data_IF_903497078088
#
_entry.id   IF_903497078088
#
_cell.length_a   1.000
_cell.length_b   1.000
_cell.length_c   1.000
_cell.angle_alpha   90.00
_cell.angle_beta   90.00
_cell.angle_gamma   90.00
#
_symmetry.space_group_name_H-M   'P 1'
#
loop_
_entity.id
_entity.type
_entity.pdbx_description
1 polymer ?
#
# COMPACT_ATOMS: atom_id res chain seq x y z
N UNK A 1 0.55 29.87 -5.66
CA UNK A 1 1.24 28.47 -5.21
C UNK A 1 0.00 27.31 -5.85
N UNK A 2 0.62 26.89 -7.06
CA UNK A 2 -0.65 25.60 -7.60
C UNK A 2 -0.43 24.47 -6.54
N UNK A 3 -1.21 23.94 -6.05
CA UNK A 3 -0.36 22.55 -5.54
C UNK A 3 -0.40 21.39 -6.47
N UNK A 4 1.22 21.08 -6.31
CA UNK A 4 1.62 20.35 -7.27
C UNK A 4 1.05 18.91 -6.88
N UNK A 5 -0.36 18.96 -7.71
CA UNK A 5 -0.81 17.34 -7.77
C UNK A 5 0.39 16.39 -8.05
N UNK A 6 0.79 15.83 -7.23
CA UNK A 6 1.41 14.35 -7.51
C UNK A 6 0.60 13.76 -8.13
N UNK A 7 0.47 13.29 -9.42
CA UNK A 7 0.05 12.45 -10.51
C UNK A 7 0.51 10.85 -9.67
N UNK A 8 0.51 10.72 -9.05
CA UNK A 8 1.12 9.33 -8.60
C UNK A 8 0.42 8.41 -9.50
N UNK A 9 1.14 7.56 -10.21
CA UNK A 9 0.80 6.86 -11.23
C UNK A 9 0.56 5.35 -10.92
N UNK A 10 0.11 4.61 -11.62
CA UNK A 10 -0.26 3.36 -11.36
C UNK A 10 0.97 2.54 -11.14
N UNK A 11 2.24 2.73 -11.70
CA UNK A 11 3.15 2.09 -11.65
C UNK A 11 3.97 2.82 -10.48
N UNK A 12 4.15 3.77 -9.91
CA UNK A 12 4.68 4.48 -8.55
C UNK A 12 3.99 3.57 -7.47
N UNK A 13 2.38 3.80 -7.21
CA UNK A 13 1.63 2.97 -6.49
C UNK A 13 1.89 1.44 -6.34
N UNK A 14 2.34 1.08 -7.13
CA UNK A 14 2.87 -0.60 -7.86
C UNK A 14 4.15 -0.66 -6.60
N UNK A 15 5.06 0.12 -7.27
CA UNK A 15 6.42 -0.06 -6.55
C UNK A 15 6.66 0.57 -5.05
N UNK A 16 5.62 1.22 -5.04
CA UNK A 16 5.62 2.03 -3.13
C UNK A 16 5.08 0.80 -2.77
N UNK A 17 3.98 0.13 -2.82
CA UNK A 17 3.44 -1.27 -2.40
C UNK A 17 4.26 -2.84 -2.54
N UNK A 18 5.37 -2.27 -3.28
CA UNK A 18 6.42 -3.55 -3.21
C UNK A 18 7.62 -2.88 -2.26
N UNK A 19 7.70 -1.69 -2.01
CA UNK A 19 8.85 -1.51 -1.53
C UNK A 19 8.28 -1.11 0.41
N UNK A 20 7.05 -1.18 0.23
CA UNK A 20 6.76 -1.60 1.61
C UNK A 20 7.22 -3.21 2.30
N UNK A 21 6.55 -3.89 1.14
CA UNK A 21 6.12 -5.57 1.61
C UNK A 21 8.03 -6.14 1.52
N UNK A 22 8.43 -5.10 0.85
CA UNK A 22 9.93 -5.46 0.87
C UNK A 22 10.80 -4.89 2.23
N UNK A 23 10.42 -3.92 2.52
CA UNK A 23 10.46 -3.32 3.95
C UNK A 23 10.33 -4.39 5.34
N UNK A 24 8.90 -4.54 4.98
CA UNK A 24 7.98 -5.72 6.27
C UNK A 24 9.07 -7.23 5.58
N UNK A 25 9.98 -7.40 5.10
CA UNK A 25 10.24 -8.59 4.81
C UNK A 25 9.18 -9.71 4.41
N UNK A 26 8.09 -9.32 4.29
CA UNK A 26 6.98 -10.33 4.02
C UNK A 26 6.56 -9.97 2.39
N UNK A 27 6.25 -11.63 1.93
CA UNK A 27 5.34 -11.51 0.93
C UNK A 27 3.72 -11.05 0.63
N UNK A 28 3.62 -10.47 -0.59
CA UNK A 28 1.74 -10.25 -0.34
C UNK A 28 0.55 -10.99 0.49
N UNK A 29 1.07 -12.29 0.13
CA UNK A 29 0.12 -13.44 0.71
C UNK A 29 0.46 -13.59 2.20
N UNK A 30 1.66 -13.29 2.77
CA UNK A 30 1.95 -13.46 4.09
C UNK A 30 1.46 -12.31 4.79
N UNK A 31 1.32 -11.03 4.04
CA UNK A 31 0.90 -9.89 4.55
C UNK A 31 -0.96 -10.10 4.88
N UNK A 32 -1.36 -10.29 3.25
CA UNK A 32 -2.00 -10.46 3.61
C UNK A 32 -3.37 -11.32 4.76
N UNK A 33 -2.54 -12.83 4.86
CA UNK A 33 -3.01 -13.72 5.71
C UNK A 33 -2.52 -12.74 7.13
N UNK A 34 -1.65 -12.37 7.70
CA UNK A 34 -1.46 -11.89 8.85
C UNK A 34 -2.00 -10.01 9.31
N UNK A 35 -3.01 -9.04 7.82
CA UNK A 35 -3.60 -8.57 8.23
C UNK A 35 -5.07 -9.39 8.56
N UNK A 36 -5.41 -10.56 8.17
CA UNK A 36 -6.62 -11.21 8.11
C UNK A 36 -6.53 -11.52 9.69
N UNK A 37 -5.64 -12.07 9.79
CA UNK A 37 -4.87 -12.65 11.81
C UNK A 37 -5.66 -11.99 12.76
N UNK A 38 -5.11 -9.92 12.56
CA UNK A 38 -5.68 -8.81 13.23
C UNK A 38 -4.12 -9.12 13.85
N UNK A 39 -2.99 -9.73 13.20
CA UNK A 39 -1.60 -9.74 14.53
C UNK A 39 -0.55 -8.76 13.94
N UNK A 40 -1.22 -7.59 13.44
CA UNK A 40 -0.01 -6.41 12.44
C UNK A 40 -0.04 -5.82 14.25
N UNK A 41 1.19 -5.45 14.21
CA UNK A 41 1.74 -4.87 15.60
C UNK A 41 2.82 -3.94 15.83
N UNK A 42 2.72 -2.26 16.00
CA UNK A 42 3.32 -1.07 15.82
C UNK A 42 3.49 -0.79 14.18
N UNK A 43 4.96 -1.02 13.58
CA UNK A 43 4.73 -0.38 12.39
C UNK A 43 4.27 -1.51 10.82
N UNK A 44 4.25 -2.60 11.28
CA UNK A 44 3.05 -3.82 10.28
C UNK A 44 2.06 -2.96 10.22
N UNK A 45 1.28 -2.24 11.11
CA UNK A 45 0.16 -1.76 11.11
C UNK A 45 0.03 -0.74 10.58
N UNK A 46 0.97 0.60 10.54
CA UNK A 46 1.04 1.69 9.67
C UNK A 46 1.57 1.60 8.13
N UNK A 47 2.56 -0.13 7.86
CA UNK A 47 2.28 -0.58 6.20
C UNK A 47 1.34 -1.10 6.22
N UNK A 48 -0.03 -1.76 7.33
CA UNK A 48 -0.97 -2.11 6.27
C UNK A 48 -2.07 -0.54 5.82
N UNK A 49 -2.19 0.30 6.94
CA UNK A 49 -2.99 1.38 6.30
C UNK A 49 -2.44 2.03 5.11
N UNK A 50 -1.12 2.02 4.70
CA UNK A 50 -0.53 2.60 3.30
C UNK A 50 -0.61 1.64 1.98
N UNK A 51 -0.63 0.61 2.97
CA UNK A 51 -1.03 -0.38 1.61
C UNK A 51 -2.57 -0.52 0.92
N UNK A 52 -3.39 -0.29 2.11
CA UNK A 52 -4.74 -0.06 1.83
C UNK A 52 -4.99 1.03 1.47
N UNK A 53 -4.55 1.99 1.39
CA UNK A 53 -4.91 3.18 1.03
C UNK A 53 -3.96 3.22 -0.69
N UNK A 54 -3.20 2.51 -0.78
CA UNK A 54 -2.48 2.69 -2.47
C UNK A 54 -3.25 1.71 -3.08
N UNK A 55 -4.22 0.44 -2.63
CA UNK A 55 -5.26 -0.20 -2.84
C UNK A 55 -6.37 0.33 -3.62
N UNK A 56 -6.98 1.08 -2.89
CA UNK A 56 -7.85 2.20 -2.87
C UNK A 56 -7.37 3.50 -3.88
N UNK A 57 -6.44 3.90 -4.07
CA UNK A 57 -6.25 5.00 -5.21
C UNK A 57 -5.91 3.97 -6.32
N UNK A 58 -5.36 2.79 -6.39
CA UNK A 58 -5.40 1.42 -7.81
C UNK A 58 -6.71 1.72 -8.25
N UNK A 59 -7.64 1.33 -7.08
CA UNK A 59 -9.51 0.50 -7.39
C UNK A 59 -9.78 2.12 -8.38
N UNK A 60 -10.10 3.27 -7.87
CA UNK A 60 -10.18 4.75 -8.01
C UNK A 60 -9.47 4.68 -9.23
N UNK A 61 -8.61 4.68 -10.02
CA UNK A 61 -7.93 4.68 -11.25
C UNK A 61 -8.37 3.54 -12.05
N UNK A 62 -9.47 2.61 -12.01
CA UNK A 62 -9.40 1.54 -12.43
C UNK A 62 -10.80 1.78 -13.24
N UNK A 63 -11.62 2.59 -12.34
CA UNK A 63 -12.99 2.74 -12.58
C UNK A 63 -13.19 4.64 -12.98
N UNK A 64 -12.24 5.12 -13.43
CA UNK A 64 -11.70 6.52 -14.17
C UNK A 64 -12.46 6.89 -15.49
#
# INVERSE_FOLDING_TARGET
>A
MSPRTITVTRDELLERREQILHHLGVDRRTFERRVAEGALVGDEWYAAQDLEEIAFLLDDERDA
#
